data_IF_900247188775
#
_entry.id   IF_900247188775
#
_cell.length_a   1.000
_cell.length_b   1.000
_cell.length_c   1.000
_cell.angle_alpha   90.00
_cell.angle_beta   90.00
_cell.angle_gamma   90.00
#
_symmetry.space_group_name_H-M   'P 1'
#
loop_
_entity.id
_entity.type
_entity.pdbx_description
1 polymer ?
#
# COMPACT_ATOMS: atom_id res chain seq x y z
N UNK A 1 23.88 -32.84 -41.35
CA UNK A 1 22.85 -30.96 -41.18
C UNK A 1 22.92 -31.09 -40.25
N UNK A 2 24.01 -29.93 -39.50
CA UNK A 2 24.06 -29.63 -38.12
C UNK A 2 22.66 -28.30 -38.33
N UNK A 3 21.82 -28.03 -37.38
CA UNK A 3 20.93 -27.39 -36.50
C UNK A 3 21.08 -26.86 -35.69
N UNK A 4 21.98 -25.33 -36.30
CA UNK A 4 22.42 -24.60 -34.61
C UNK A 4 21.36 -23.69 -34.78
N UNK A 5 20.61 -24.13 -33.61
CA UNK A 5 19.45 -23.06 -32.99
C UNK A 5 20.17 -21.80 -32.31
N UNK A 6 20.07 -21.19 -33.25
CA UNK A 6 20.30 -19.55 -32.88
C UNK A 6 19.13 -19.26 -31.64
N UNK A 7 19.35 -19.63 -30.46
CA UNK A 7 18.40 -18.90 -29.28
C UNK A 7 18.39 -17.57 -29.78
N UNK A 8 17.27 -17.11 -30.41
CA UNK A 8 17.64 -15.30 -30.81
C UNK A 8 16.70 -14.59 -29.00
N UNK A 9 17.74 -13.95 -28.16
CA UNK A 9 17.43 -13.52 -27.41
C UNK A 9 16.61 -12.39 -27.73
N UNK A 10 15.29 -12.33 -28.01
CA UNK A 10 14.00 -11.78 -28.37
C UNK A 10 14.24 -10.13 -27.00
N UNK A 11 14.60 -9.25 -27.37
CA UNK A 11 14.68 -8.16 -27.08
C UNK A 11 13.12 -7.55 -27.13
N UNK A 12 11.99 -8.13 -26.13
CA UNK A 12 11.11 -8.09 -25.27
C UNK A 12 10.92 -7.79 -24.64
N UNK A 13 10.17 -6.73 -23.77
CA UNK A 13 9.92 -6.61 -22.34
C UNK A 13 10.26 -7.45 -21.50
N UNK A 14 11.30 -6.86 -20.69
CA UNK A 14 12.23 -7.91 -19.73
C UNK A 14 11.22 -7.76 -18.70
N UNK A 15 10.63 -8.92 -18.86
CA UNK A 15 9.49 -9.04 -17.52
C UNK A 15 10.63 -10.39 -16.59
N UNK A 16 11.12 -9.76 -15.51
CA UNK A 16 11.25 -10.26 -14.48
C UNK A 16 10.96 -11.87 -13.83
N UNK A 17 11.08 -12.44 -14.13
CA UNK A 17 10.07 -13.89 -13.16
C UNK A 17 11.08 -13.47 -12.30
N UNK A 18 10.41 -13.64 -10.75
CA UNK A 18 10.88 -13.94 -9.60
C UNK A 18 10.02 -15.16 -9.05
N UNK A 19 10.85 -15.63 -7.81
CA UNK A 19 11.22 -16.75 -7.21
C UNK A 19 9.98 -17.51 -7.79
N UNK A 20 10.75 -18.34 -8.97
CA UNK A 20 9.93 -19.30 -9.91
C UNK A 20 9.42 -20.69 -9.08
N UNK A 21 8.80 -20.91 -7.98
CA UNK A 21 8.86 -21.74 -6.88
C UNK A 21 7.90 -21.23 -5.74
N UNK A 22 7.81 -20.39 -5.57
CA UNK A 22 7.32 -18.98 -4.48
C UNK A 22 5.78 -19.27 -4.70
N UNK A 23 5.17 -20.86 -3.68
CA UNK A 23 3.53 -20.26 -4.21
C UNK A 23 3.02 -19.36 -2.87
N UNK A 24 3.33 -19.21 -1.51
CA UNK A 24 3.32 -18.35 -0.32
C UNK A 24 3.70 -17.54 -0.03
N UNK A 25 3.37 -16.23 -0.13
CA UNK A 25 3.99 -15.28 0.81
C UNK A 25 3.31 -14.22 1.81
N UNK A 26 3.53 -14.62 2.89
CA UNK A 26 3.52 -13.69 4.28
C UNK A 26 4.20 -12.66 4.44
N UNK A 27 3.84 -10.93 4.62
CA UNK A 27 4.41 -10.18 5.39
C UNK A 27 3.49 -9.34 6.24
N UNK A 28 4.65 -10.04 7.72
CA UNK A 28 3.66 -9.85 8.76
C UNK A 28 4.71 -8.98 9.66
N UNK A 29 3.79 -7.85 10.41
CA UNK A 29 4.27 -6.83 11.20
C UNK A 29 5.58 -6.26 10.85
N UNK A 30 5.49 -5.53 9.80
CA UNK A 30 6.58 -4.74 9.00
C UNK A 30 6.26 -3.31 9.21
N UNK A 31 6.59 -2.20 10.08
CA UNK A 31 5.82 -1.20 9.84
C UNK A 31 6.29 -0.05 9.08
N UNK A 32 7.35 -0.23 8.65
CA UNK A 32 7.94 0.45 7.63
C UNK A 32 8.04 -0.11 6.36
N UNK A 33 7.64 -0.66 6.12
CA UNK A 33 7.05 -1.64 4.75
C UNK A 33 6.52 -0.61 3.42
N UNK A 34 7.01 0.41 2.94
CA UNK A 34 6.21 0.77 1.96
C UNK A 34 5.69 0.00 0.76
N UNK A 35 6.93 -0.48 -0.19
CA UNK A 35 6.75 -1.56 -1.27
C UNK A 35 7.59 -3.16 -0.77
N UNK A 36 6.68 -3.87 -1.47
CA UNK A 36 7.38 -5.21 -1.23
C UNK A 36 8.74 -5.01 -2.45
N UNK A 37 8.45 -4.95 -3.60
CA UNK A 37 9.53 -4.52 -4.78
C UNK A 37 9.67 -3.59 -5.12
N UNK A 38 10.92 -2.38 -5.32
CA UNK A 38 11.20 -1.47 -6.17
C UNK A 38 12.17 -2.29 -6.85
N UNK A 39 11.36 -1.62 -8.46
CA UNK A 39 11.96 -2.10 -9.58
C UNK A 39 11.49 -1.37 -11.11
N UNK A 40 11.88 -0.97 -12.02
CA UNK A 40 11.62 -0.57 -13.19
C UNK A 40 10.97 -1.73 -14.35
N UNK A 41 11.31 -3.10 -13.59
CA UNK A 41 10.61 -3.78 -14.53
C UNK A 41 9.42 -4.29 -14.16
N UNK A 42 9.03 -5.33 -15.18
CA UNK A 42 7.51 -5.75 -15.37
C UNK A 42 8.01 -7.28 -14.32
N UNK A 43 6.79 -7.71 -13.52
CA UNK A 43 7.37 -8.72 -12.86
C UNK A 43 6.51 -10.24 -12.99
N UNK A 44 6.75 -11.04 -12.86
CA UNK A 44 5.93 -12.43 -12.60
C UNK A 44 6.53 -12.98 -11.70
N UNK A 45 5.44 -13.81 -11.03
CA UNK A 45 5.08 -14.92 -9.83
C UNK A 45 4.58 -15.59 -10.42
N UNK A 46 4.72 -17.04 -11.21
CA UNK A 46 4.86 -18.13 -11.85
C UNK A 46 3.93 -18.82 -11.24
N UNK A 47 3.91 -19.08 -9.83
CA UNK A 47 3.31 -20.46 -9.02
C UNK A 47 2.91 -19.19 -7.84
N UNK A 48 2.91 -18.21 -7.76
CA UNK A 48 2.61 -17.15 -6.30
C UNK A 48 0.68 -18.07 -6.28
N UNK A 49 0.22 -18.45 -5.27
CA UNK A 49 -1.69 -18.69 -4.91
C UNK A 49 -1.94 -17.92 -3.81
N UNK A 50 -0.67 -17.90 -2.75
CA UNK A 50 -1.36 -17.23 -1.74
C UNK A 50 -0.89 -16.23 -0.94
N UNK A 51 -1.16 -15.31 -0.92
CA UNK A 51 -0.70 -13.85 -0.24
C UNK A 51 -1.38 -13.46 0.78
N UNK A 52 -0.43 -12.96 1.88
CA UNK A 52 -0.76 -12.52 3.78
C UNK A 52 0.30 -11.23 3.59
N UNK A 53 -0.85 -10.19 4.36
CA UNK A 53 -0.20 -9.12 4.48
C UNK A 53 -0.83 -8.56 5.64
N UNK A 54 -0.73 -8.41 6.66
CA UNK A 54 -0.76 -8.62 8.08
C UNK A 54 0.29 -7.35 8.51
N UNK A 55 -0.50 -6.41 9.48
CA UNK A 55 0.29 -5.31 10.29
C UNK A 55 1.57 -4.42 9.42
N UNK A 56 0.91 -4.17 8.07
CA UNK A 56 1.98 -3.63 7.55
C UNK A 56 1.45 -1.75 7.09
N UNK A 57 1.67 -1.36 8.00
CA UNK A 57 0.80 0.54 8.15
C UNK A 57 1.34 1.23 7.34
N UNK A 58 2.70 1.15 6.98
CA UNK A 58 3.02 2.34 5.72
C UNK A 58 2.89 1.76 4.17
N UNK A 59 2.73 0.24 4.08
CA UNK A 59 2.19 -0.07 2.67
C UNK A 59 1.50 0.41 1.98
N UNK A 60 2.31 0.59 0.76
CA UNK A 60 1.32 1.84 -0.07
C UNK A 60 0.62 0.52 -1.18
N UNK A 61 1.55 -0.38 -1.68
CA UNK A 61 1.32 -1.00 -2.79
C UNK A 61 2.28 -1.97 -2.76
N UNK A 62 1.97 -3.29 -3.61
CA UNK A 62 2.76 -4.00 -3.52
C UNK A 62 4.35 -4.20 -4.28
N UNK A 63 4.09 -3.45 -5.34
CA UNK A 63 5.11 -3.27 -5.95
C UNK A 63 5.30 -1.42 -6.51
N UNK A 64 6.15 -0.90 -6.82
CA UNK A 64 6.01 0.27 -7.46
C UNK A 64 5.07 0.72 -8.22
N UNK A 65 4.76 1.57 -8.52
CA UNK A 65 3.26 2.44 -9.31
C UNK A 65 4.05 2.04 -10.41
N UNK A 66 3.38 2.29 -11.79
CA UNK A 66 3.42 1.91 -12.99
C UNK A 66 3.94 0.60 -13.42
N UNK A 67 4.65 -0.47 -12.23
CA UNK A 67 4.84 -1.79 -12.71
C UNK A 67 4.20 -2.70 -12.60
N UNK A 68 4.26 -3.54 -13.81
CA UNK A 68 3.02 -4.04 -13.83
C UNK A 68 3.62 -5.89 -13.16
N UNK A 69 2.57 -6.64 -12.67
CA UNK A 69 2.86 -7.68 -11.92
C UNK A 69 1.71 -8.47 -12.46
N UNK A 70 2.52 -9.35 -12.77
CA UNK A 70 1.79 -11.28 -13.06
C UNK A 70 1.89 -12.17 -12.42
N UNK A 71 0.64 -12.44 -11.93
CA UNK A 71 0.74 -13.31 -10.90
C UNK A 71 -0.43 -14.33 -11.38
N UNK A 72 -0.41 -15.24 -12.51
CA UNK A 72 -1.20 -15.69 -12.95
C UNK A 72 -2.10 -17.38 -12.63
N UNK A 73 -1.58 -17.99 -11.21
CA UNK A 73 -1.92 -18.91 -10.11
C UNK A 73 -2.43 -18.15 -9.20
N UNK A 74 -2.53 -16.80 -8.97
CA UNK A 74 -3.10 -16.31 -7.76
C UNK A 74 -4.35 -17.21 -7.21
N UNK A 75 -4.92 -17.29 -6.12
CA UNK A 75 -5.84 -18.02 -5.70
C UNK A 75 -6.61 -16.65 -4.36
N UNK A 76 -5.79 -16.79 -3.51
CA UNK A 76 -6.17 -16.54 -2.62
C UNK A 76 -5.49 -14.97 -2.17
N UNK A 77 -5.78 -13.94 -1.42
CA UNK A 77 -5.30 -12.30 -0.82
C UNK A 77 -5.83 -12.11 0.24
N UNK A 78 -5.17 -12.62 1.52
CA UNK A 78 -5.73 -12.36 2.60
C UNK A 78 -7.09 -13.07 3.13
N UNK A 79 -7.35 -14.05 2.88
CA UNK A 79 -8.70 -15.52 3.04
C UNK A 79 -9.92 -13.85 2.20
N UNK A 80 -9.69 -13.38 1.78
CA UNK A 80 -10.34 -12.81 0.52
C UNK A 80 -10.71 -13.46 -0.75
N UNK A 81 -11.95 -14.05 -0.71
CA UNK A 81 -12.21 -15.16 -1.68
C UNK A 81 -12.56 -14.46 -3.23
N UNK A 82 -13.71 -13.20 -2.73
CA UNK A 82 -14.14 -12.29 -3.81
C UNK A 82 -13.72 -11.61 -4.83
N UNK A 83 -12.44 -10.93 -4.78
CA UNK A 83 -11.97 -10.72 -5.66
C UNK A 83 -10.94 -11.36 -6.63
N UNK A 84 -11.02 -11.92 -7.73
CA UNK A 84 -10.11 -11.86 -8.78
C UNK A 84 -9.69 -10.42 -8.84
N UNK A 85 -8.04 -10.61 -7.69
CA UNK A 85 -7.35 -9.92 -7.82
C UNK A 85 -6.16 -9.83 -8.60
N UNK A 86 -6.81 -9.65 -9.88
CA UNK A 86 -5.83 -9.39 -11.34
C UNK A 86 -4.47 -8.09 -10.71
N UNK A 87 -4.58 -7.16 -9.98
CA UNK A 87 -3.99 -6.25 -9.25
C UNK A 87 -3.76 -6.12 -8.48
N UNK A 88 -2.75 -6.87 -7.83
CA UNK A 88 -1.84 -7.22 -6.29
C UNK A 88 -1.70 -5.30 -5.24
N UNK A 89 -1.49 -4.66 -6.68
CA UNK A 89 -1.17 -2.83 -6.31
C UNK A 89 -2.67 -2.48 -6.06
N UNK A 90 -3.82 -2.64 -6.76
CA UNK A 90 -5.38 -2.28 -6.11
C UNK A 90 -5.60 -2.72 -4.91
N UNK A 91 -5.46 -4.15 -4.55
CA UNK A 91 -5.93 -4.37 -3.60
C UNK A 91 -5.13 -4.02 -2.26
N UNK A 92 -3.25 -4.11 -2.28
CA UNK A 92 -2.68 -3.66 -1.26
C UNK A 92 -3.31 -2.28 -0.91
N UNK A 93 -3.14 -0.94 -1.88
CA UNK A 93 -4.23 0.34 -2.31
C UNK A 93 -5.88 0.71 -1.31
N UNK A 94 -6.43 -0.41 -1.65
CA UNK A 94 -8.05 -0.67 -0.95
C UNK A 94 -7.74 -0.53 0.59
N UNK A 95 -6.99 -1.81 0.80
CA UNK A 95 -6.63 -2.60 2.46
C UNK A 95 -6.02 -1.25 3.36
N UNK A 96 -4.68 -0.53 2.96
CA UNK A 96 -4.03 0.08 3.27
C UNK A 96 -4.35 1.98 3.28
N UNK A 97 -4.53 2.52 2.34
CA UNK A 97 -5.23 3.85 2.59
C UNK A 97 -6.74 4.07 2.99
N UNK A 98 -7.63 3.08 2.66
CA UNK A 98 -9.01 3.53 3.25
C UNK A 98 -8.87 3.38 4.80
N UNK A 99 -7.93 3.81 5.21
CA UNK A 99 -7.60 3.97 6.65
C UNK A 99 -7.79 5.32 7.07
N UNK A 100 -7.51 6.26 6.20
CA UNK A 100 -7.65 7.77 6.26
C UNK A 100 -8.90 8.63 7.00
N UNK A 101 -10.14 7.81 6.50
CA UNK A 101 -10.89 8.03 7.84
C UNK A 101 -11.43 7.22 9.30
N UNK A 102 -11.01 8.03 10.31
CA UNK A 102 -11.32 8.45 11.72
C UNK A 102 -9.85 8.65 12.43
N UNK A 103 -9.43 9.86 12.30
CA UNK A 103 -8.85 10.64 13.34
C UNK A 103 -9.87 11.93 13.66
N UNK A 104 -10.61 12.13 13.78
CA UNK A 104 -11.30 13.28 14.54
C UNK A 104 -12.75 13.17 14.62
N UNK A 105 -13.43 12.43 16.08
CA UNK A 105 -13.98 13.12 16.60
C UNK A 105 -13.99 12.26 17.90
N UNK A 106 -13.79 13.18 19.43
CA UNK A 106 -14.26 12.99 20.23
C UNK A 106 -12.86 13.37 21.76
N UNK A 107 -13.09 14.65 21.95
CA UNK A 107 -13.95 15.05 23.27
C UNK A 107 -14.37 16.37 23.46
N UNK A 108 -16.46 16.40 23.89
CA UNK A 108 -16.36 17.10 24.44
C UNK A 108 -16.14 18.03 24.97
N UNK A 109 -17.03 19.19 25.61
CA UNK A 109 -17.41 19.56 27.01
C UNK A 109 -17.10 21.77 26.24
N UNK A 110 -18.04 22.38 26.02
CA UNK A 110 -19.47 22.80 26.73
C UNK A 110 -19.41 23.12 27.81
N UNK A 111 -19.44 25.18 27.84
CA UNK A 111 -19.55 25.67 28.61
C UNK A 111 -20.25 27.02 27.99
N UNK A 112 -21.21 27.62 27.84
CA UNK A 112 -21.97 28.83 27.48
C UNK A 112 -21.91 29.82 28.59
N UNK A 113 -21.69 30.85 28.39
CA UNK A 113 -22.01 31.93 28.86
C UNK A 113 -20.99 33.02 28.11
N UNK A 114 -21.85 34.09 27.84
CA UNK A 114 -22.26 35.13 27.66
C UNK A 114 -21.54 36.47 27.44
N UNK A 115 -21.91 37.85 26.75
CA UNK A 115 -20.94 38.85 26.29
C UNK A 115 -20.90 39.40 28.05
N UNK A 116 -20.24 40.51 28.09
CA UNK A 116 -20.49 41.61 28.62
C UNK A 116 -19.46 42.89 28.53
N UNK A 117 -20.49 43.88 27.53
CA UNK A 117 -19.84 45.08 27.23
C UNK A 117 -18.54 45.72 28.29
N UNK A 118 -17.90 46.66 27.73
CA UNK A 118 -17.30 47.38 28.22
C UNK A 118 -17.11 47.95 29.06
N UNK A 119 -15.61 48.63 30.37
CA UNK A 119 -15.41 49.60 30.64
C UNK A 119 -14.03 50.42 30.44
N UNK A 120 -13.77 51.69 29.81
CA UNK A 120 -12.91 52.66 29.77
C UNK A 120 -12.82 53.31 30.88
N UNK A 121 -11.42 52.95 31.55
CA UNK A 121 -10.94 54.11 32.52
C UNK A 121 -9.52 53.55 33.04
N UNK A 122 -8.52 54.85 32.24
CA UNK A 122 -7.48 55.70 32.87
C UNK A 122 -7.50 56.16 34.20
N UNK A 123 -5.51 55.45 33.65
CA UNK A 123 -4.36 56.88 34.36
C UNK A 123 -4.67 56.54 35.91
N UNK A 124 -2.99 56.79 35.98
CA UNK A 124 -2.36 57.14 37.62
C UNK A 124 -1.85 56.19 38.06
N UNK A 125 -0.88 56.17 38.74
CA UNK A 125 0.52 56.99 38.57
C UNK A 125 1.46 56.11 39.83
N UNK A 126 2.59 56.52 39.56
CA UNK A 126 4.08 56.89 40.35
C UNK A 126 4.76 55.52 40.15
N UNK A 127 5.91 55.04 40.10
CA UNK A 127 7.29 54.96 41.01
C UNK A 127 8.15 56.38 40.60
#
# INVERSE_FOLDING_TARGET
MEEVITKEEQQGERIMTLFPRLKDLRLNNLPKLGHFFLTERALKFPFLREVWIDDCPQMKTFVQQGISVSTPSLECLNDDYEVKVDDLNKWTQQRFNSKEHKASQGTTNGDESEAIVGDKSEMTTKG
#
